data_IF_414639673326
#
_entry.id   IF_414639673326
#
_cell.length_a   1.000
_cell.length_b   1.000
_cell.length_c   1.000
_cell.angle_alpha   90.00
_cell.angle_beta   90.00
_cell.angle_gamma   90.00
#
_symmetry.space_group_name_H-M   'P 1'
#
loop_
_entity.id
_entity.type
_entity.pdbx_description
1 polymer ?
#
# COMPACT_ATOMS: atom_id res chain seq x y z
N UNK A 1 -8.11 -15.99 -5.04
CA UNK A 1 -7.03 -14.75 -4.25
C UNK A 1 -8.27 -13.90 -3.75
N UNK A 2 -8.39 -13.50 -2.61
CA UNK A 2 -9.31 -12.48 -1.95
C UNK A 2 -8.27 -11.07 -2.03
N UNK A 3 -8.97 -10.29 -1.89
CA UNK A 3 -7.88 -8.51 -1.79
C UNK A 3 -7.35 -8.58 -0.35
N UNK A 4 -5.76 -8.49 -0.41
CA UNK A 4 -4.86 -8.13 0.33
C UNK A 4 -4.79 -6.48 1.30
N UNK A 5 -5.01 -6.03 2.87
CA UNK A 5 -5.43 -4.88 2.83
C UNK A 5 -3.80 -4.79 3.92
N UNK A 6 -3.70 -3.45 3.28
CA UNK A 6 -1.62 -2.63 3.51
C UNK A 6 -2.30 -1.43 4.79
N UNK A 7 -0.90 -1.16 5.43
CA UNK A 7 -1.55 -0.15 5.88
C UNK A 7 -0.08 0.76 5.40
N UNK A 8 0.13 2.00 5.06
CA UNK A 8 1.51 2.26 4.16
C UNK A 8 2.02 3.02 6.28
N UNK A 9 3.36 2.38 5.85
CA UNK A 9 3.68 3.04 7.58
C UNK A 9 4.76 4.37 7.05
N UNK A 10 5.71 3.89 5.97
CA UNK A 10 6.50 5.20 5.71
C UNK A 10 6.12 5.28 4.31
N UNK A 11 7.36 6.49 3.93
CA UNK A 11 6.93 7.02 2.24
C UNK A 11 8.55 7.44 2.84
N UNK A 12 9.77 6.91 2.01
CA UNK A 12 10.76 7.19 1.47
C UNK A 12 11.12 7.48 -0.23
N UNK A 13 11.23 8.59 0.04
CA UNK A 13 11.92 9.23 -1.45
C UNK A 13 10.46 8.77 -2.64
N UNK A 14 10.53 7.88 -3.41
CA UNK A 14 9.15 7.08 -4.51
C UNK A 14 9.17 6.14 -4.18
N UNK A 15 9.04 5.53 -2.60
CA UNK A 15 8.49 4.55 -2.17
C UNK A 15 7.66 4.53 -1.24
N UNK A 16 7.08 4.11 -1.22
CA UNK A 16 6.29 3.43 0.22
C UNK A 16 6.38 2.02 0.75
N UNK A 17 6.78 2.06 2.27
CA UNK A 17 6.66 0.86 3.16
C UNK A 17 5.51 0.71 3.41
N UNK A 18 4.92 -0.69 3.33
CA UNK A 18 3.20 -0.78 4.04
C UNK A 18 3.53 -2.46 4.83
N UNK A 19 2.33 -2.31 5.47
CA UNK A 19 2.63 -3.74 6.02
C UNK A 19 0.72 -4.21 6.33
N UNK A 20 0.89 -5.80 5.59
CA UNK A 20 -0.52 -6.02 5.27
C UNK A 20 -1.11 -6.61 6.79
N UNK A 21 -2.45 -6.33 6.89
CA UNK A 21 -3.15 -6.87 8.28
C UNK A 21 -2.41 -8.33 8.82
N UNK A 22 -1.70 -9.37 7.74
CA UNK A 22 -0.89 -10.22 8.65
C UNK A 22 0.13 -10.23 8.49
N UNK A 23 0.79 -9.16 8.76
CA UNK A 23 2.13 -8.58 9.16
C UNK A 23 2.86 -8.58 7.85
N UNK A 24 2.71 -8.81 6.76
CA UNK A 24 3.95 -8.68 5.99
C UNK A 24 4.06 -7.42 4.96
N UNK A 25 5.52 -7.20 5.11
CA UNK A 25 5.95 -5.80 4.78
C UNK A 25 6.01 -5.93 3.29
N UNK A 26 5.81 -4.93 2.76
CA UNK A 26 6.23 -4.72 1.39
C UNK A 26 6.54 -3.27 0.62
N UNK A 27 7.06 -3.10 -0.09
CA UNK A 27 7.87 -1.54 -0.36
C UNK A 27 7.22 -1.26 -2.20
N UNK A 28 6.52 -0.26 -2.44
CA UNK A 28 6.38 -0.34 -3.46
C UNK A 28 6.36 1.47 -3.94
N UNK A 29 6.70 1.76 -5.19
CA UNK A 29 6.63 2.69 -5.61
C UNK A 29 5.30 3.80 -5.70
N UNK A 30 5.67 4.75 -5.13
CA UNK A 30 4.35 5.74 -5.22
C UNK A 30 3.78 5.74 -6.19
N UNK A 31 4.31 5.88 -7.56
CA UNK A 31 3.25 5.59 -9.11
C UNK A 31 2.54 5.11 -9.54
N UNK A 32 2.58 3.98 -8.28
CA UNK A 32 2.12 2.95 -8.33
C UNK A 32 0.29 2.47 -7.44
N UNK A 33 0.66 3.59 -6.63
CA UNK A 33 -0.27 3.69 -6.04
C UNK A 33 -1.35 4.86 -6.34
N UNK A 34 -2.58 4.84 -5.75
CA UNK A 34 -3.39 5.76 -6.13
C UNK A 34 -3.30 7.29 -5.40
N UNK A 35 -3.65 7.93 -6.31
CA UNK A 35 -3.70 9.70 -5.86
C UNK A 35 -3.82 9.83 -4.57
N UNK A 36 -3.47 10.56 -3.85
CA UNK A 36 -3.81 10.93 -2.26
C UNK A 36 -2.91 9.98 -1.13
N UNK A 37 -2.55 8.80 -1.73
CA UNK A 37 -1.82 8.02 -0.60
C UNK A 37 -0.97 8.72 -0.02
N UNK A 38 -1.07 8.38 1.46
CA UNK A 38 0.23 9.27 2.40
C UNK A 38 0.26 7.87 3.95
N UNK A 39 0.92 8.71 4.66
CA UNK A 39 1.49 7.80 5.79
C UNK A 39 0.27 7.56 6.63
N UNK A 40 -0.01 6.34 6.65
CA UNK A 40 -1.20 6.13 7.36
C UNK A 40 -2.67 5.89 6.71
N UNK A 41 -2.08 5.89 5.22
CA UNK A 41 -3.34 5.41 4.03
C UNK A 41 -3.41 3.76 4.50
N UNK A 42 -4.58 3.67 4.41
CA UNK A 42 -4.86 1.93 4.20
C UNK A 42 -5.14 1.62 2.26
N UNK A 43 -4.76 0.73 2.08
CA UNK A 43 -4.37 0.24 0.29
C UNK A 43 -5.05 -1.14 0.73
N UNK A 44 -5.98 -1.47 -0.23
CA UNK A 44 -6.27 -2.92 -1.11
C UNK A 44 -5.55 -3.18 -2.36
N UNK A 45 -4.75 -4.40 -2.08
CA UNK A 45 -4.20 -5.12 -3.48
C UNK A 45 -5.08 -5.84 -3.66
N UNK A 46 -6.31 -5.43 -4.88
CA UNK A 46 -6.57 -7.08 -5.86
C UNK A 46 -6.71 -7.21 -7.40
N UNK A 47 -5.70 -8.44 -7.30
CA UNK A 47 -5.36 -8.58 -8.71
C UNK A 47 -4.50 -7.87 -8.91
N UNK A 48 -4.03 -7.19 -9.71
CA UNK A 48 -3.12 -6.40 -9.93
C UNK A 48 -3.25 -4.69 -10.11
N UNK A 49 -4.36 -3.96 -8.85
CA UNK A 49 -4.74 -3.17 -8.82
C UNK A 49 -4.28 -2.72 -6.69
N UNK A 50 -4.07 -1.54 -7.01
CA UNK A 50 -3.37 -0.48 -5.75
C UNK A 50 -5.01 0.53 -5.80
N UNK A 51 -5.71 0.07 -4.67
CA UNK A 51 -6.92 1.06 -4.32
C UNK A 51 -6.98 1.65 -2.87
N UNK A 52 -6.93 2.82 -2.19
CA UNK A 52 -7.43 3.72 -1.36
C UNK A 52 -8.81 2.57 -0.62
N UNK A 53 -8.54 2.24 0.11
CA UNK A 53 -9.51 1.37 0.96
C UNK A 53 -10.55 1.80 1.53
#
# INVERSE_FOLDING_TARGET
MGPIYYTVDSIDGDYAHMTSDSGVENQVAMFLLPEGTTVGSRLVREVLEWRLA
#
